data_IF_463894573911
#
_entry.id   IF_463894573911
#
_cell.length_a   1.000
_cell.length_b   1.000
_cell.length_c   1.000
_cell.angle_alpha   90.00
_cell.angle_beta   90.00
_cell.angle_gamma   90.00
#
_symmetry.space_group_name_H-M   'P 1'
#
loop_
_entity.id
_entity.type
_entity.pdbx_description
1 polymer ?
#
# COMPACT_ATOMS: atom_id res chain seq x y z
N UNK A 1 -35.71 -56.23 21.86
CA UNK A 1 -34.87 -55.61 20.54
C UNK A 1 -35.34 -54.30 20.30
N UNK A 2 -36.30 -53.41 20.75
CA UNK A 2 -36.47 -51.96 20.79
C UNK A 2 -35.35 -51.05 21.31
N UNK A 3 -34.88 -51.55 22.40
CA UNK A 3 -33.73 -51.09 23.28
C UNK A 3 -32.81 -50.91 22.39
N UNK A 4 -32.01 -51.79 21.79
CA UNK A 4 -30.88 -51.74 20.97
C UNK A 4 -30.70 -51.00 19.88
N UNK A 5 -32.53 -50.30 18.98
CA UNK A 5 -32.55 -49.64 18.05
C UNK A 5 -32.20 -48.10 18.58
N UNK A 6 -32.74 -47.89 19.59
CA UNK A 6 -32.83 -46.27 20.22
C UNK A 6 -30.77 -46.10 20.35
N UNK A 7 -30.59 -46.74 21.04
CA UNK A 7 -28.87 -47.36 21.08
C UNK A 7 -28.10 -46.85 20.37
N UNK A 8 -28.11 -47.24 19.41
CA UNK A 8 -27.17 -47.15 18.03
C UNK A 8 -27.89 -45.83 17.41
N UNK A 9 -29.21 -45.26 17.57
CA UNK A 9 -29.51 -43.82 17.06
C UNK A 9 -28.94 -42.76 17.98
N UNK A 10 -29.18 -43.25 18.74
CA UNK A 10 -28.52 -41.99 19.73
C UNK A 10 -26.63 -41.60 19.50
N UNK A 11 -26.17 -43.17 19.76
CA UNK A 11 -24.63 -43.09 19.29
C UNK A 11 -23.99 -42.39 17.92
N UNK A 12 -25.06 -42.74 16.94
CA UNK A 12 -24.95 -42.47 15.58
C UNK A 12 -25.01 -40.56 15.17
N UNK A 13 -26.30 -39.91 16.41
CA UNK A 13 -26.24 -38.78 16.61
C UNK A 13 -25.10 -37.86 16.85
N UNK A 14 -24.86 -38.77 18.29
CA UNK A 14 -23.76 -37.93 18.94
C UNK A 14 -22.39 -38.08 18.71
N UNK A 15 -22.53 -39.50 17.19
CA UNK A 15 -20.98 -39.13 16.46
C UNK A 15 -21.01 -38.28 15.33
N UNK A 16 -22.30 -37.81 14.85
CA UNK A 16 -22.48 -36.95 13.81
C UNK A 16 -22.09 -35.57 14.50
N UNK A 17 -22.65 -35.49 15.01
CA UNK A 17 -22.91 -34.21 15.99
C UNK A 17 -21.01 -33.66 16.69
N UNK A 18 -20.20 -34.79 16.79
CA UNK A 18 -18.98 -34.67 17.19
C UNK A 18 -18.45 -34.39 15.78
N UNK A 19 -18.44 -34.72 14.62
CA UNK A 19 -18.10 -34.77 13.67
C UNK A 19 -18.24 -33.23 12.79
N UNK A 20 -19.51 -32.98 13.14
CA UNK A 20 -20.24 -31.33 13.25
C UNK A 20 -19.08 -30.51 13.60
N UNK A 21 -19.15 -30.90 14.93
CA UNK A 21 -18.44 -30.10 15.84
C UNK A 21 -17.07 -30.10 15.59
N UNK A 22 -16.23 -31.06 14.80
CA UNK A 22 -15.38 -31.13 14.86
C UNK A 22 -14.56 -29.78 13.34
N UNK A 23 -16.07 -30.22 12.41
CA UNK A 23 -15.85 -29.45 11.28
C UNK A 23 -16.48 -27.82 11.25
N UNK A 24 -16.48 -27.60 12.92
CA UNK A 24 -16.99 -25.93 12.70
C UNK A 24 -15.36 -25.53 13.40
N UNK A 25 -14.84 -26.07 12.84
CA UNK A 25 -13.27 -25.03 12.49
C UNK A 25 -14.03 -23.78 12.13
N UNK A 26 -13.77 -22.83 12.73
CA UNK A 26 -14.61 -21.55 12.28
C UNK A 26 -13.31 -20.98 11.30
N UNK A 27 -14.62 -21.44 9.76
CA UNK A 27 -13.52 -20.97 8.64
C UNK A 27 -13.87 -19.36 9.11
N UNK A 28 -12.42 -18.39 9.07
CA UNK A 28 -12.41 -17.65 9.62
C UNK A 28 -12.46 -16.83 7.98
N UNK A 29 -13.63 -16.22 7.59
CA UNK A 29 -13.93 -15.48 6.64
C UNK A 29 -12.74 -14.44 6.58
N UNK A 30 -12.11 -14.37 5.22
CA UNK A 30 -11.45 -13.13 5.33
C UNK A 30 -12.70 -11.67 5.46
N UNK A 31 -12.25 -11.30 5.91
CA UNK A 31 -13.27 -9.50 6.15
C UNK A 31 -13.23 -9.13 4.56
N UNK A 32 -14.00 -8.57 4.15
CA UNK A 32 -14.22 -7.79 2.80
C UNK A 32 -13.97 -6.29 3.12
N UNK A 33 -13.09 -5.49 2.41
CA UNK A 33 -12.89 -4.50 3.05
C UNK A 33 -12.72 -3.37 2.10
N UNK A 34 -13.29 -2.33 2.27
CA UNK A 34 -12.51 -1.02 0.73
C UNK A 34 -12.06 0.16 1.93
N UNK A 35 -11.46 0.71 0.81
CA UNK A 35 -10.72 1.79 1.32
C UNK A 35 -11.40 3.11 1.39
N UNK A 36 -11.45 4.11 2.35
CA UNK A 36 -12.33 5.12 2.62
C UNK A 36 -11.22 6.58 2.98
N UNK A 37 -11.00 7.34 2.18
CA UNK A 37 -10.22 8.18 1.78
C UNK A 37 -11.00 9.69 3.37
N UNK A 38 -11.68 9.12 3.77
CA UNK A 38 -12.45 9.99 4.99
C UNK A 38 -13.72 11.11 4.08
N UNK A 39 -14.27 12.03 4.86
CA UNK A 39 -15.20 12.86 4.89
C UNK A 39 -15.29 13.19 3.84
N UNK A 40 -14.29 13.87 2.77
CA UNK A 40 -14.28 14.31 1.43
C UNK A 40 -14.06 13.51 0.72
N UNK A 41 -14.00 11.85 0.96
CA UNK A 41 -14.40 10.88 -0.43
C UNK A 41 -15.51 10.71 -1.10
N UNK A 42 -15.61 11.11 -2.45
CA UNK A 42 -16.77 11.28 -3.38
C UNK A 42 -17.52 9.71 -3.15
N UNK A 43 -16.75 8.21 -2.74
CA UNK A 43 -17.38 7.37 -2.41
C UNK A 43 -18.08 7.43 -0.66
N UNK A 44 -19.18 7.75 -0.74
CA UNK A 44 -19.48 6.98 0.71
C UNK A 44 -19.61 6.01 1.26
N UNK A 45 -19.65 6.28 3.19
CA UNK A 45 -19.67 4.83 3.89
C UNK A 45 -20.64 3.99 3.37
N UNK A 46 -22.16 5.00 3.18
CA UNK A 46 -22.85 4.35 2.20
C UNK A 46 -22.90 2.98 1.64
N UNK A 47 -22.09 3.51 0.30
CA UNK A 47 -21.74 3.10 -0.84
C UNK A 47 -20.56 1.36 -0.47
N UNK A 48 -20.27 1.63 0.37
CA UNK A 48 -18.96 0.68 0.92
C UNK A 48 -19.83 -0.50 1.54
N UNK A 49 -20.99 0.12 2.42
CA UNK A 49 -21.71 -0.73 2.68
C UNK A 49 -22.65 -1.35 1.98
N UNK A 50 -23.21 -1.28 0.70
CA UNK A 50 -23.85 -1.11 0.08
C UNK A 50 -23.42 -2.22 -0.85
N UNK A 51 -22.05 -2.06 -1.55
CA UNK A 51 -20.99 -2.80 -1.89
C UNK A 51 -20.99 -4.11 -1.49
N UNK A 52 -21.18 -4.35 -0.09
CA UNK A 52 -21.39 -5.58 1.08
C UNK A 52 -19.97 -5.50 1.26
N UNK A 53 -19.40 -4.68 1.58
CA UNK A 53 -17.91 -4.33 2.76
C UNK A 53 -18.91 -4.71 4.27
N UNK A 54 -17.62 -5.16 5.00
CA UNK A 54 -18.03 -4.81 6.59
C UNK A 54 -16.99 -4.54 7.19
N UNK A 55 -15.80 -4.07 6.65
CA UNK A 55 -15.02 -3.38 6.81
C UNK A 55 -14.65 -2.66 6.10
N UNK A 56 -13.59 -1.40 6.95
CA UNK A 56 -13.33 -0.10 6.37
C UNK A 56 -11.66 0.20 6.61
N UNK A 57 -11.32 0.47 5.50
CA UNK A 57 -9.63 0.81 5.37
C UNK A 57 -9.34 2.41 5.00
N UNK A 58 -8.75 2.84 6.70
CA UNK A 58 -8.70 4.49 6.09
C UNK A 58 -7.40 4.63 7.20
N UNK A 59 -7.41 6.00 6.72
CA UNK A 59 -6.19 6.72 7.87
C UNK A 59 -6.49 8.25 7.73
N UNK A 60 -5.79 8.90 8.91
CA UNK A 60 -5.60 10.48 9.38
C UNK A 60 -5.02 11.08 7.75
N UNK A 61 -5.51 11.73 7.39
CA UNK A 61 -4.69 12.18 6.34
C UNK A 61 -4.88 13.78 6.26
N UNK A 62 -5.92 14.17 7.33
CA UNK A 62 -5.14 15.60 7.91
C UNK A 62 -4.45 16.10 8.69
N UNK A 63 -3.69 15.02 9.17
CA UNK A 63 -2.44 15.35 10.08
C UNK A 63 -1.01 15.28 9.02
N UNK A 64 -0.69 16.17 9.39
CA UNK A 64 0.87 16.41 8.63
C UNK A 64 1.79 15.09 8.95
N UNK A 65 2.83 14.41 7.94
CA UNK A 65 3.32 13.57 8.15
C UNK A 65 4.60 13.78 8.88
N UNK A 66 4.39 12.44 9.76
CA UNK A 66 5.46 12.24 10.61
C UNK A 66 5.02 13.70 12.00
N UNK A 67 3.83 13.74 12.68
CA UNK A 67 3.19 14.40 13.53
C UNK A 67 2.70 12.98 14.00
N UNK A 68 2.69 13.28 15.24
CA UNK A 68 1.19 12.07 16.41
C UNK A 68 -0.16 12.02 15.99
N UNK A 69 -0.46 11.13 15.71
CA UNK A 69 -2.06 10.64 15.61
C UNK A 69 -2.33 10.28 16.84
N UNK A 70 -3.45 11.68 17.56
CA UNK A 70 -3.70 11.38 18.88
C UNK A 70 -4.77 10.55 18.81
N UNK A 71 -5.32 9.89 20.26
CA UNK A 71 -6.09 8.88 20.41
C UNK A 71 -7.44 9.67 20.12
N UNK A 72 -7.96 10.83 20.03
CA UNK A 72 -8.99 11.88 19.89
C UNK A 72 -9.35 11.52 18.47
N UNK A 73 -8.60 12.51 17.43
CA UNK A 73 -8.22 12.10 15.99
C UNK A 73 -8.91 10.79 15.80
N UNK A 74 -8.10 9.83 16.38
CA UNK A 74 -8.38 8.52 15.69
C UNK A 74 -9.48 8.22 16.36
N UNK A 75 -10.20 8.01 17.59
CA UNK A 75 -11.92 7.49 17.70
C UNK A 75 -12.72 8.73 17.11
N UNK A 76 -12.34 9.70 16.84
CA UNK A 76 -13.16 10.36 15.66
C UNK A 76 -13.74 9.73 14.41
N UNK A 77 -12.31 9.18 13.45
CA UNK A 77 -12.35 8.43 12.98
C UNK A 77 -13.23 7.47 12.94
N UNK A 78 -13.11 6.53 13.57
CA UNK A 78 -13.35 5.54 14.50
C UNK A 78 -14.87 5.57 14.17
N UNK A 79 -15.44 6.44 15.45
CA UNK A 79 -17.03 6.36 15.47
C UNK A 79 -17.50 6.73 14.14
N UNK A 80 -17.18 7.37 13.32
CA UNK A 80 -17.76 7.96 12.00
C UNK A 80 -17.66 6.57 10.94
N UNK A 81 -17.14 5.47 11.18
CA UNK A 81 -16.89 4.20 10.87
C UNK A 81 -18.18 3.40 11.71
N UNK A 82 -18.00 3.33 12.50
CA UNK A 82 -19.02 2.35 13.51
C UNK A 82 -20.74 2.88 13.07
N UNK A 83 -21.00 4.38 13.58
CA UNK A 83 -21.96 4.90 13.02
C UNK A 83 -22.53 4.51 11.72
N UNK A 84 -21.39 4.03 10.77
CA UNK A 84 -22.40 3.47 9.44
C UNK A 84 -22.45 2.19 9.39
N UNK A 85 -22.31 1.59 10.59
CA UNK A 85 -22.40 0.08 10.92
C UNK A 85 -21.47 -1.08 10.00
N UNK A 86 -20.46 -0.45 10.30
CA UNK A 86 -18.88 -0.72 10.07
C UNK A 86 -17.49 -0.70 10.83
N UNK A 87 -16.54 -1.70 10.49
CA UNK A 87 -15.68 -1.55 10.93
C UNK A 87 -14.17 -1.34 11.12
N UNK A 88 -13.64 -0.22 11.22
CA UNK A 88 -12.44 0.14 10.98
C UNK A 88 -11.52 -0.68 11.21
N UNK A 89 -11.17 -1.64 10.43
CA UNK A 89 -9.78 -3.01 10.27
C UNK A 89 -8.69 -2.68 9.71
N UNK A 90 -8.10 -1.74 8.93
CA UNK A 90 -6.79 -1.49 9.09
C UNK A 90 -6.73 0.00 8.79
N UNK A 91 -5.52 0.26 9.28
CA UNK A 91 -4.84 1.61 8.48
C UNK A 91 -3.90 1.77 7.68
N UNK A 92 -4.33 2.37 6.82
CA UNK A 92 -3.97 2.54 5.39
C UNK A 92 -3.56 4.29 5.01
N UNK A 93 -2.86 4.33 5.46
CA UNK A 93 -1.18 4.52 5.98
C UNK A 93 -1.23 5.28 6.62
N UNK A 94 -0.14 4.43 7.90
CA UNK A 94 0.62 5.48 8.81
C UNK A 94 1.74 6.07 8.20
N UNK A 95 1.57 7.22 7.64
CA UNK A 95 2.90 7.69 7.13
C UNK A 95 4.30 7.86 7.40
N UNK A 96 5.37 7.20 6.85
CA UNK A 96 6.83 7.30 7.17
C UNK A 96 7.32 8.73 6.30
N UNK A 97 7.26 9.57 7.33
CA UNK A 97 8.45 10.70 6.98
C UNK A 97 9.50 10.75 5.79
N UNK A 98 9.67 11.23 4.91
CA UNK A 98 11.14 11.56 4.34
C UNK A 98 12.20 11.71 5.17
N UNK A 99 12.14 12.52 6.14
CA UNK A 99 13.10 12.42 7.01
C UNK A 99 13.78 10.80 7.64
N UNK A 100 13.05 10.04 7.82
CA UNK A 100 13.17 9.01 8.27
C UNK A 100 13.83 7.95 6.85
N UNK A 101 12.96 8.21 6.09
CA UNK A 101 13.27 7.77 4.57
C UNK A 101 15.44 7.86 4.03
N UNK A 102 15.49 9.26 4.90
CA UNK A 102 16.65 9.85 4.09
C UNK A 102 17.64 9.71 5.62
N UNK A 103 17.13 9.08 6.98
CA UNK A 103 17.99 9.27 7.99
C UNK A 103 18.67 10.79 7.87
N UNK A 104 17.76 11.83 7.64
CA UNK A 104 18.32 13.34 7.70
C UNK A 104 17.52 13.92 8.67
N UNK A 105 17.81 15.21 8.74
CA UNK A 105 16.66 16.23 9.54
C UNK A 105 16.16 15.85 10.78
N UNK A 106 15.29 15.66 11.02
CA UNK A 106 14.11 15.67 12.60
C UNK A 106 13.91 14.00 12.45
N UNK A 107 14.86 13.07 11.64
CA UNK A 107 14.33 11.46 11.84
C UNK A 107 14.29 11.27 12.91
N UNK A 108 14.90 11.32 13.90
CA UNK A 108 15.06 10.44 15.42
C UNK A 108 13.16 10.73 15.79
N UNK A 109 13.48 12.17 15.78
CA UNK A 109 11.98 12.77 16.25
C UNK A 109 11.05 12.17 15.94
N UNK A 110 10.60 12.23 14.48
CA UNK A 110 9.76 11.34 13.77
C UNK A 110 9.52 9.92 13.86
N UNK A 111 10.60 9.16 14.30
CA UNK A 111 10.46 7.69 15.26
C UNK A 111 10.09 7.90 16.30
N UNK A 112 10.45 8.69 17.20
CA UNK A 112 9.49 8.69 18.47
C UNK A 112 8.13 9.14 18.21
N UNK A 113 7.26 10.01 17.35
CA UNK A 113 6.35 10.57 17.13
C UNK A 113 5.74 8.90 16.51
N UNK A 114 6.02 8.62 15.94
CA UNK A 114 5.56 7.24 15.18
C UNK A 114 5.72 6.14 15.99
N UNK A 115 6.55 5.96 16.59
CA UNK A 115 6.08 5.38 18.22
C UNK A 115 4.86 5.74 19.27
N UNK A 116 4.39 6.67 18.92
CA UNK A 116 3.83 7.42 19.94
C UNK A 116 2.42 7.00 19.13
N UNK A 117 2.38 7.41 18.14
CA UNK A 117 1.02 6.42 16.98
C UNK A 117 0.50 5.27 17.09
N UNK A 118 1.84 4.63 17.16
CA UNK A 118 1.61 3.25 17.05
C UNK A 118 0.77 2.62 18.74
N UNK A 119 1.35 3.57 19.47
CA UNK A 119 0.83 3.19 20.76
C UNK A 119 -1.04 3.58 20.93
N UNK A 120 -1.06 4.46 20.30
CA UNK A 120 -2.60 5.47 20.46
C UNK A 120 -3.48 4.81 19.34
N UNK A 121 -2.76 4.06 18.39
CA UNK A 121 -3.65 3.15 17.24
C UNK A 121 -3.95 1.88 18.43
N UNK A 122 -3.27 1.58 18.60
CA UNK A 122 -3.42 0.46 20.17
C UNK A 122 -4.12 0.49 20.80
N UNK A 123 -3.95 1.57 21.06
CA UNK A 123 -5.09 2.27 23.04
C UNK A 123 -6.74 1.61 22.39
N UNK A 124 -6.79 2.83 20.70
CA UNK A 124 -8.32 2.86 20.39
C UNK A 124 -8.45 1.38 19.68
N UNK A 125 -8.09 0.31 19.92
CA UNK A 125 -8.26 -0.93 19.28
C UNK A 125 -8.05 -1.47 18.20
N UNK A 126 -7.46 -1.03 17.36
CA UNK A 126 -7.30 -1.18 15.63
C UNK A 126 -5.34 -2.03 16.11
N UNK A 127 -5.48 -3.26 15.11
CA UNK A 127 -4.74 -4.19 15.06
C UNK A 127 -3.85 -4.15 13.84
N UNK A 128 -4.06 -3.59 12.57
CA UNK A 128 -2.90 -3.87 11.58
C UNK A 128 -3.00 -2.19 11.35
N UNK A 129 -1.85 -1.70 11.30
CA UNK A 129 -1.14 -0.38 10.43
C UNK A 129 0.03 -0.84 9.57
N UNK A 130 -0.55 -0.48 8.06
CA UNK A 130 -0.02 -0.30 6.54
C UNK A 130 0.99 0.95 6.45
N UNK A 131 2.19 0.71 6.26
CA UNK A 131 3.36 1.89 5.78
C UNK A 131 3.67 1.48 4.40
N UNK A 132 4.33 2.08 3.60
CA UNK A 132 5.05 2.38 2.62
C UNK A 132 6.70 2.71 3.00
N UNK A 133 7.64 2.96 1.96
CA UNK A 133 8.81 3.34 2.17
C UNK A 133 9.61 4.07 0.73
N UNK A 134 8.52 4.31 0.13
CA UNK A 134 8.74 5.14 -1.32
C UNK A 134 8.87 6.32 -0.98
N UNK A 135 10.17 6.98 -1.57
CA UNK A 135 11.15 8.06 -1.66
C UNK A 135 9.46 9.01 -2.74
N UNK A 136 9.48 10.34 -2.15
CA UNK A 136 8.76 12.04 -2.62
C UNK A 136 7.57 11.31 -3.15
N UNK A 137 7.34 10.48 -3.87
CA UNK A 137 5.82 9.98 -4.72
C UNK A 137 5.86 8.45 -4.16
N UNK A 138 4.83 8.53 -3.52
CA UNK A 138 4.37 6.90 -3.37
C UNK A 138 3.52 6.16 -4.49
N UNK A 139 3.11 6.72 -5.16
CA UNK A 139 2.17 6.29 -5.91
C UNK A 139 1.72 7.12 -7.32
N UNK A 140 2.41 6.03 -8.75
CA UNK A 140 2.18 6.71 -9.95
C UNK A 140 1.11 6.27 -10.93
N UNK A 141 0.36 6.55 -11.54
CA UNK A 141 -0.33 6.66 -12.58
C UNK A 141 -0.34 7.41 -13.63
N UNK A 142 0.00 6.85 -14.94
CA UNK A 142 -0.21 7.93 -16.38
C UNK A 142 -1.60 8.17 -16.79
N UNK A 143 -2.68 7.49 -16.21
CA UNK A 143 -4.05 7.42 -16.24
C UNK A 143 -5.17 7.16 -15.35
N UNK A 144 -5.60 8.22 -14.96
CA UNK A 144 -6.87 7.77 -13.39
C UNK A 144 -7.54 7.14 -14.06
N UNK A 145 -7.95 6.96 -15.20
CA UNK A 145 -9.29 7.00 -15.80
C UNK A 145 -9.24 6.31 -17.63
N UNK A 146 -8.22 4.93 -17.78
CA UNK A 146 -7.82 4.50 -18.79
C UNK A 146 -9.53 4.01 -19.11
N UNK A 147 -10.20 4.26 -20.38
CA UNK A 147 -11.36 3.43 -20.74
C UNK A 147 -11.30 1.83 -20.96
N UNK A 148 -11.50 1.24 -20.64
CA UNK A 148 -11.71 -0.35 -20.92
C UNK A 148 -12.85 -0.90 -21.89
N UNK A 149 -12.39 -1.54 -22.58
CA UNK A 149 -13.21 -2.30 -23.61
C UNK A 149 -14.68 -2.32 -22.86
N UNK A 150 -15.24 -3.23 -21.94
CA UNK A 150 -16.31 -2.88 -21.23
C UNK A 150 -17.03 -1.77 -20.65
N UNK A 151 -16.70 -0.53 -21.17
CA UNK A 151 -16.96 0.72 -20.43
C UNK A 151 -16.49 0.86 -19.43
N UNK A 152 -15.62 0.27 -18.42
CA UNK A 152 -15.49 0.61 -16.90
C UNK A 152 -14.25 1.86 -17.30
N UNK A 153 -13.98 2.20 -16.06
CA UNK A 153 -12.23 2.66 -16.11
C UNK A 153 -11.43 1.99 -15.39
N UNK A 154 -9.99 2.01 -15.53
CA UNK A 154 -8.96 1.93 -14.78
C UNK A 154 -7.57 2.48 -14.49
N UNK A 155 -7.12 2.36 -13.49
CA UNK A 155 -5.57 3.17 -13.66
C UNK A 155 -4.62 2.19 -14.38
N UNK A 156 -3.78 3.29 -15.55
CA UNK A 156 -3.25 2.92 -15.93
C UNK A 156 -1.76 4.09 -15.78
N UNK A 157 -0.33 2.59 -16.01
CA UNK A 157 0.44 3.15 -15.93
C UNK A 157 1.26 3.24 -17.60
N UNK A 158 1.50 4.07 -18.40
CA UNK A 158 2.20 3.70 -19.64
C UNK A 158 3.69 4.40 -19.51
N UNK A 159 4.89 3.45 -19.34
CA UNK A 159 6.58 3.81 -19.35
C UNK A 159 6.80 4.67 -20.50
N UNK A 160 6.39 5.32 -21.45
CA UNK A 160 6.86 5.78 -22.41
C UNK A 160 6.01 7.59 -21.98
N UNK A 161 4.83 7.22 -21.66
CA UNK A 161 4.06 8.57 -21.11
C UNK A 161 4.35 9.01 -19.62
N UNK A 162 5.65 8.26 -18.64
CA UNK A 162 6.01 8.50 -17.60
C UNK A 162 7.71 9.03 -17.91
N UNK A 163 8.04 8.56 -19.39
CA UNK A 163 9.21 9.05 -19.85
C UNK A 163 9.14 10.53 -20.33
N UNK A 164 7.74 10.22 -20.91
CA UNK A 164 7.73 11.94 -21.44
C UNK A 164 7.10 13.03 -20.35
N UNK A 165 6.78 12.71 -18.88
CA UNK A 165 6.60 13.84 -18.01
C UNK A 165 7.97 13.49 -17.67
N UNK A 166 8.38 12.85 -17.02
CA UNK A 166 9.93 13.05 -16.69
C UNK A 166 11.08 13.71 -16.92
N UNK A 167 11.21 13.75 -18.81
CA UNK A 167 12.21 14.55 -19.41
C UNK A 167 11.47 15.61 -20.05
N UNK A 168 10.10 16.11 -20.35
CA UNK A 168 9.57 17.44 -20.92
C UNK A 168 8.96 17.56 -20.11
N UNK A 169 8.21 17.53 -19.38
CA UNK A 169 7.11 17.95 -18.55
C UNK A 169 7.61 18.42 -16.94
N UNK A 170 8.39 17.81 -16.34
CA UNK A 170 8.79 18.01 -15.00
C UNK A 170 10.33 18.61 -15.05
N UNK A 171 10.82 18.05 -16.11
CA UNK A 171 12.54 18.55 -16.45
C UNK A 171 13.50 18.23 -15.71
N UNK A 172 13.35 17.01 -15.06
CA UNK A 172 14.16 16.77 -13.82
C UNK A 172 15.73 16.39 -14.24
N UNK A 173 16.33 17.43 -13.65
CA UNK A 173 17.83 17.32 -13.82
C UNK A 173 18.69 15.91 -14.27
N UNK A 174 19.71 15.44 -14.90
CA UNK A 174 19.78 14.18 -15.51
C UNK A 174 19.03 12.91 -15.75
N UNK A 175 17.79 13.45 -15.91
CA UNK A 175 16.77 12.41 -16.03
C UNK A 175 17.38 11.69 -17.99
N UNK A 176 17.55 11.91 -18.61
CA UNK A 176 18.19 11.21 -19.81
C UNK A 176 18.63 10.23 -19.60
N UNK A 177 19.94 9.96 -18.67
CA UNK A 177 21.05 9.36 -18.46
C UNK A 177 20.16 7.75 -17.70
N UNK A 178 18.57 7.91 -17.53
CA UNK A 178 17.89 6.81 -17.08
C UNK A 178 17.17 6.29 -17.61
N UNK A 179 17.42 6.25 -19.00
CA UNK A 179 16.44 6.40 -20.40
C UNK A 179 17.12 5.92 -21.25
N UNK A 180 16.87 4.89 -21.94
CA UNK A 180 17.47 4.31 -23.38
C UNK A 180 17.25 5.25 -24.49
N UNK A 181 18.47 5.14 -25.59
CA UNK A 181 17.56 5.84 -26.90
C UNK A 181 16.96 5.30 -27.51
N UNK A 182 16.15 4.54 -27.35
CA UNK A 182 15.25 4.10 -27.71
C UNK A 182 13.75 4.47 -27.16
N UNK A 183 13.77 4.46 -25.94
CA UNK A 183 12.28 5.10 -24.86
C UNK A 183 12.35 6.25 -24.96
N UNK A 184 13.61 7.51 -25.34
CA UNK A 184 14.05 8.78 -25.22
C UNK A 184 13.81 9.06 -26.75
N UNK A 185 13.57 8.15 -28.20
CA UNK A 185 13.00 8.93 -29.17
C UNK A 185 11.67 8.59 -29.45
N UNK A 186 11.32 7.42 -28.60
CA UNK A 186 9.36 7.34 -28.37
C UNK A 186 9.18 8.24 -27.84
N UNK A 187 9.23 8.74 -26.49
CA UNK A 187 9.06 9.55 -25.93
C UNK A 187 8.93 11.02 -26.27
N UNK A 188 9.87 11.23 -27.37
CA UNK A 188 10.37 12.52 -27.82
C UNK A 188 9.07 12.58 -29.26
N UNK A 189 9.07 11.40 -30.07
CA UNK A 189 7.89 11.52 -30.92
C UNK A 189 6.77 11.88 -30.94
N UNK A 190 6.30 10.89 -29.33
CA UNK A 190 4.67 10.85 -28.60
C UNK A 190 4.43 11.93 -28.17
N UNK A 191 5.81 12.65 -27.68
CA UNK A 191 5.21 14.35 -26.89
C UNK A 191 5.07 15.57 -28.00
N UNK A 192 5.75 15.35 -29.31
CA UNK A 192 5.48 16.56 -30.49
C UNK A 192 4.09 16.09 -31.15
N UNK A 193 3.69 15.26 -30.76
CA UNK A 193 2.10 14.80 -31.59
C UNK A 193 0.82 15.22 -30.51
N UNK A 194 1.79 15.05 -28.99
CA UNK A 194 0.35 15.52 -27.84
C UNK A 194 0.37 17.30 -27.97
N UNK A 195 -1.30 16.94 -27.67
CA UNK A 195 -2.09 18.54 -27.80
C UNK A 195 -1.73 18.82 -26.49
N UNK A 196 -1.73 20.25 -26.08
CA UNK A 196 -1.55 21.22 -24.72
C UNK A 196 -2.66 20.45 -24.06
N UNK A 197 -3.59 20.18 -23.67
CA UNK A 197 -4.90 19.51 -23.16
C UNK A 197 -4.14 17.56 -22.82
N UNK A 198 -3.61 17.11 -23.09
CA UNK A 198 -3.00 15.96 -23.40
C UNK A 198 -1.48 15.94 -22.39
N UNK A 199 -1.55 17.07 -22.54
CA UNK A 199 0.15 17.01 -22.00
C UNK A 199 -0.02 17.59 -20.39
N UNK A 200 -1.17 18.54 -20.68
CA UNK A 200 -1.81 18.69 -19.13
C UNK A 200 -2.68 18.08 -18.43
N UNK A 201 -3.21 16.77 -18.90
CA UNK A 201 -3.83 15.68 -18.44
C UNK A 201 -3.09 14.90 -17.79
N UNK A 202 -1.94 14.68 -18.77
CA UNK A 202 -0.58 13.87 -18.03
C UNK A 202 0.23 14.24 -16.70
N UNK A 203 0.37 15.53 -16.98
CA UNK A 203 1.30 16.34 -16.21
C UNK A 203 0.30 15.91 -14.56
N UNK A 204 -0.89 16.42 -14.48
CA UNK A 204 -1.98 16.45 -13.35
C UNK A 204 -1.98 15.29 -12.91
N UNK A 205 -2.03 13.56 -13.67
CA UNK A 205 -2.14 12.63 -13.05
C UNK A 205 -1.01 12.28 -12.19
N UNK A 206 0.24 12.59 -12.94
CA UNK A 206 1.26 12.15 -12.39
C UNK A 206 1.48 13.38 -11.33
N UNK A 207 1.31 13.86 -11.16
CA UNK A 207 1.35 15.01 -9.75
C UNK A 207 0.01 15.25 -8.58
N UNK A 208 -0.83 13.78 -8.68
CA UNK A 208 -2.03 14.10 -8.00
C UNK A 208 -1.63 12.94 -6.74
N UNK A 209 -0.45 12.48 -6.60
CA UNK A 209 0.06 11.34 -5.58
C UNK A 209 -1.45 10.63 -5.37
N UNK A 210 -1.65 9.86 -4.38
CA UNK A 210 -2.71 9.50 -3.92
C UNK A 210 -3.96 9.95 -4.17
N UNK A 211 -5.22 9.28 -4.62
CA UNK A 211 -6.64 9.82 -4.62
C UNK A 211 -7.01 10.05 -3.33
N UNK A 212 -7.35 11.45 -2.91
CA UNK A 212 -7.92 11.77 -2.19
C UNK A 212 -6.33 12.52 -0.95
N UNK A 213 -5.46 11.75 -0.89
CA UNK A 213 -4.91 12.55 -0.40
C UNK A 213 -4.37 14.37 -0.75
N UNK A 214 -4.44 15.07 0.44
CA UNK A 214 -4.63 16.81 0.01
C UNK A 214 -3.10 17.11 -0.09
N UNK A 215 -2.57 16.62 -0.02
CA UNK A 215 -0.74 16.54 -0.88
C UNK A 215 -0.75 17.01 -1.95
N UNK A 216 -0.78 17.60 -3.10
CA UNK A 216 -0.78 17.98 -4.00
C UNK A 216 0.84 18.82 -4.26
N UNK A 217 1.67 18.11 -4.80
CA UNK A 217 3.21 18.73 -4.42
C UNK A 217 3.06 19.96 -6.16
N UNK A 218 4.04 20.91 -5.84
CA UNK A 218 4.46 21.65 -7.19
C UNK A 218 5.41 21.11 -8.01
N UNK A 219 5.26 21.10 -8.89
CA UNK A 219 6.65 20.72 -9.69
C UNK A 219 7.82 21.17 -8.76
N UNK A 220 8.23 22.13 -8.78
CA UNK A 220 9.47 22.85 -8.01
C UNK A 220 9.52 22.04 -6.12
N UNK A 221 8.89 21.85 -5.37
CA UNK A 221 8.61 21.09 -4.72
C UNK A 221 9.02 19.54 -5.05
N UNK A 222 8.53 18.80 -5.61
CA UNK A 222 9.18 17.68 -6.33
C UNK A 222 10.59 17.74 -6.37
N UNK A 223 11.13 18.86 -7.10
CA UNK A 223 12.68 19.10 -7.92
C UNK A 223 13.54 18.74 -6.83
N UNK A 224 12.71 19.41 -5.69
CA UNK A 224 13.68 19.99 -4.61
C UNK A 224 13.50 19.02 -3.17
N UNK A 225 12.52 17.87 -3.30
CA UNK A 225 12.91 17.30 -2.59
C UNK A 225 13.58 16.04 -2.70
N UNK A 226 13.44 15.79 -4.57
CA UNK A 226 14.42 14.24 -5.07
C UNK A 226 15.72 14.97 -5.14
N UNK A 227 16.17 16.08 -5.09
CA UNK A 227 17.89 16.69 -4.52
C UNK A 227 18.24 16.18 -3.07
N UNK A 228 17.47 16.00 -2.05
CA UNK A 228 16.97 15.61 -0.81
C UNK A 228 18.09 14.44 -1.13
N UNK A 229 17.68 13.15 -1.66
CA UNK A 229 17.91 11.64 -1.81
C UNK A 229 19.52 11.89 -2.49
N UNK A 230 19.86 12.78 -2.74
CA UNK A 230 21.39 12.71 -3.85
C UNK A 230 22.18 11.85 -3.03
N UNK A 231 22.90 10.62 -3.20
CA UNK A 231 23.61 9.67 -2.97
C UNK A 231 23.06 8.35 -1.64
N UNK A 232 21.91 8.76 -1.78
CA UNK A 232 20.69 7.23 -0.94
C UNK A 232 20.03 6.61 -2.62
N UNK A 233 20.95 5.45 -2.88
CA UNK A 233 20.61 4.26 -3.81
C UNK A 233 19.89 3.34 -2.90
N UNK A 234 19.61 2.13 -3.69
CA UNK A 234 18.80 1.01 -2.99
C UNK A 234 19.13 0.56 -1.91
N UNK A 235 20.44 0.24 -1.88
CA UNK A 235 21.44 -0.34 -0.46
C UNK A 235 21.08 0.74 0.67
N UNK A 236 21.40 1.39 0.20
CA UNK A 236 21.41 2.36 1.37
C UNK A 236 19.63 2.72 1.99
N UNK A 237 19.00 2.96 1.10
CA UNK A 237 17.41 3.37 1.40
C UNK A 237 16.97 2.22 2.03
N UNK A 238 17.73 1.00 2.26
CA UNK A 238 16.95 -0.70 2.49
C UNK A 238 17.82 -0.62 3.89
N UNK A 239 19.28 -0.15 3.87
CA UNK A 239 20.06 0.17 5.42
C UNK A 239 18.72 1.20 6.42
N UNK A 240 18.01 2.59 5.71
CA UNK A 240 17.56 3.32 6.25
C UNK A 240 15.89 2.28 6.85
N UNK A 241 15.32 1.43 5.81
CA UNK A 241 13.95 0.60 6.31
C UNK A 241 14.51 -0.23 7.32
N UNK A 242 15.32 -0.83 7.18
CA UNK A 242 16.06 -1.55 8.43
C UNK A 242 16.49 -1.57 9.37
N UNK A 243 16.92 -0.24 10.04
CA UNK A 243 17.07 0.98 10.92
C UNK A 243 15.94 1.41 11.23
N UNK A 244 14.60 1.69 10.63
CA UNK A 244 13.20 2.38 11.09
C UNK A 244 12.84 1.03 11.59
N UNK A 245 12.59 -0.18 10.83
CA UNK A 245 11.93 -1.13 11.79
C UNK A 245 12.09 -1.88 12.78
N UNK A 246 13.97 -1.79 13.14
CA UNK A 246 14.53 -2.23 14.44
C UNK A 246 14.12 -1.07 15.44
N UNK A 247 13.74 -0.05 15.22
CA UNK A 247 13.35 1.41 16.43
C UNK A 247 11.76 0.74 16.44
N UNK A 248 10.65 0.54 15.61
CA UNK A 248 9.64 0.51 16.01
C UNK A 248 9.25 -0.95 16.08
N UNK A 249 9.55 -1.79 15.27
CA UNK A 249 8.88 -3.16 15.75
C UNK A 249 8.61 -3.58 16.90
N UNK A 250 9.77 -3.46 18.49
CA UNK A 250 9.49 -3.73 19.61
C UNK A 250 8.34 -2.96 20.13
N UNK A 251 8.04 -1.76 19.71
CA UNK A 251 6.55 -1.11 20.04
C UNK A 251 5.38 -2.07 19.47
N UNK A 252 5.69 -1.91 18.32
CA UNK A 252 4.84 -3.19 17.60
C UNK A 252 4.49 -4.49 18.39
N UNK A 253 5.23 -4.79 18.82
CA UNK A 253 5.22 -6.30 19.71
C UNK A 253 4.17 -6.31 20.67
N UNK A 254 5.12 -4.93 21.52
CA UNK A 254 4.36 -4.41 23.14
C UNK A 254 3.11 -4.34 22.58
N UNK A 255 2.53 -3.61 21.86
CA UNK A 255 1.16 -3.50 21.79
C UNK A 255 0.27 -4.51 21.08
N UNK A 256 0.83 -5.47 20.46
CA UNK A 256 -0.14 -6.46 20.45
C UNK A 256 -0.54 -5.95 18.64
N UNK A 257 0.16 -5.33 17.85
CA UNK A 257 0.00 -4.45 16.45
C UNK A 257 0.69 -5.29 15.30
N UNK A 258 0.04 -5.76 14.54
CA UNK A 258 1.00 -5.91 13.33
C UNK A 258 1.44 -4.98 11.82
N UNK A 259 2.67 -4.41 11.99
CA UNK A 259 3.59 -3.62 10.70
C UNK A 259 3.28 -3.97 9.26
N UNK A 260 2.70 -3.59 8.35
CA UNK A 260 2.53 -4.57 7.01
C UNK A 260 2.68 -2.73 5.89
N UNK A 261 4.23 -3.33 5.51
CA UNK A 261 4.95 -2.53 4.55
C UNK A 261 3.47 -2.90 2.80
N UNK A 262 3.32 -1.93 2.35
CA UNK A 262 2.55 -1.80 0.98
C UNK A 262 3.83 -1.97 -0.19
N UNK A 263 4.26 -2.70 -0.72
CA UNK A 263 5.03 -3.26 -2.05
C UNK A 263 5.14 -1.83 -2.91
N UNK A 264 6.13 -1.09 -3.36
CA UNK A 264 6.11 -0.40 -4.27
C UNK A 264 5.72 -0.49 -5.35
N UNK A 265 4.81 0.92 -5.76
CA UNK A 265 4.08 1.06 -6.75
C UNK A 265 4.07 2.42 -7.69
N UNK A 266 4.81 2.30 -8.93
CA UNK A 266 5.46 1.06 -9.74
C UNK A 266 6.37 0.35 -8.69
N UNK A 267 6.52 -0.71 -9.44
CA UNK A 267 7.64 -1.77 -8.47
C UNK A 267 8.96 -1.75 -9.52
N UNK A 268 9.40 -0.34 -9.55
CA UNK A 268 10.53 -0.03 -10.34
C UNK A 268 11.00 1.84 -10.07
N UNK A 269 12.33 1.65 -10.07
CA UNK A 269 12.83 3.28 -9.94
C UNK A 269 12.40 4.29 -10.82
N UNK A 270 12.24 5.46 -10.15
CA UNK A 270 11.27 6.62 -10.68
C UNK A 270 11.84 7.91 -10.24
N UNK A 271 11.42 8.74 -10.83
CA UNK A 271 12.11 10.30 -10.93
C UNK A 271 14.25 9.63 -10.26
N UNK A 272 14.82 8.84 -10.94
CA UNK A 272 16.06 8.87 -10.46
C UNK A 272 15.72 8.07 -8.92
N UNK A 273 15.06 8.04 -8.68
CA UNK A 273 14.71 7.41 -7.24
C UNK A 273 14.79 5.91 -7.09
N UNK A 274 15.56 5.09 -6.36
CA UNK A 274 15.40 3.44 -5.77
C UNK A 274 14.10 3.35 -5.13
N UNK A 275 13.60 2.09 -5.89
CA UNK A 275 12.43 1.39 -5.10
C UNK A 275 12.54 -0.15 -4.71
N UNK A 276 12.03 -0.35 -3.22
CA UNK A 276 13.50 -1.27 -2.53
C UNK A 276 12.97 -2.11 -2.30
N UNK A 277 11.44 -2.60 -2.06
CA UNK A 277 10.32 -3.51 -1.98
C UNK A 277 9.05 -3.94 -2.94
N UNK A 278 9.62 -4.21 -4.17
CA UNK A 278 9.33 -4.52 -5.38
C UNK A 278 9.80 -6.05 -5.92
N UNK A 279 10.44 -7.21 -5.18
CA UNK A 279 10.44 -7.99 -5.92
C UNK A 279 10.33 -9.51 -4.27
N UNK A 280 10.36 -10.60 -4.95
CA UNK A 280 10.25 -11.69 -3.75
C UNK A 280 11.55 -11.46 -3.27
N UNK A 281 12.77 -11.18 -4.15
CA UNK A 281 13.65 -11.26 -2.79
C UNK A 281 14.10 -10.12 -1.92
N UNK A 282 13.66 -8.76 -2.35
CA UNK A 282 13.27 -7.61 -1.23
C UNK A 282 12.11 -8.03 -0.24
N UNK A 283 11.42 -8.91 -0.15
CA UNK A 283 10.23 -9.19 0.61
C UNK A 283 10.96 -10.04 1.41
N UNK A 284 11.64 -11.51 0.82
CA UNK A 284 12.86 -11.86 1.73
C UNK A 284 14.01 -11.03 2.72
N UNK A 285 14.47 -10.00 2.20
CA UNK A 285 15.37 -9.14 3.03
C UNK A 285 14.66 -8.54 3.88
N UNK A 286 13.57 -8.02 3.63
CA UNK A 286 12.89 -7.64 5.10
C UNK A 286 12.70 -9.10 5.88
N UNK A 287 12.31 -9.93 5.89
CA UNK A 287 11.89 -10.71 7.15
C UNK A 287 13.28 -11.06 7.09
N UNK A 288 14.47 -11.24 6.63
CA UNK A 288 15.45 -11.90 7.17
C UNK A 288 16.30 -10.52 7.99
N UNK A 289 16.03 -9.27 7.61
CA UNK A 289 16.47 -8.20 7.98
C UNK A 289 15.78 -7.69 10.20
N UNK A 290 14.81 -7.96 10.03
CA UNK A 290 14.11 -7.93 11.03
C UNK A 290 12.88 -9.28 11.70
N UNK A 291 13.26 -10.30 11.90
CA UNK A 291 12.64 -11.79 11.54
C UNK A 291 11.47 -11.30 12.72
N UNK A 292 10.53 -10.81 13.05
CA UNK A 292 9.07 -10.94 14.10
C UNK A 292 7.81 -10.80 13.05
N UNK A 293 7.29 -12.17 13.72
CA UNK A 293 5.85 -11.65 13.96
C UNK A 293 4.96 -11.26 13.55
N UNK A 294 5.08 -10.01 14.13
CA UNK A 294 4.62 -8.35 14.24
C UNK A 294 4.99 -7.63 12.38
N UNK A 295 6.12 -8.29 11.71
CA UNK A 295 6.98 -7.34 10.42
C UNK A 295 6.19 -8.38 9.43
N UNK A 296 5.38 -7.75 8.72
CA UNK A 296 4.81 -7.79 7.47
C UNK A 296 4.59 -7.26 6.43
N UNK A 297 3.59 -8.10 5.09
CA UNK A 297 3.19 -7.53 4.56
C UNK A 297 1.44 -6.88 4.33
N UNK A 298 1.37 -6.06 3.37
CA UNK A 298 0.10 -5.50 2.70
C UNK A 298 0.21 -6.66 1.57
N UNK A 299 0.10 -7.28 1.16
CA UNK A 299 0.58 -8.19 0.15
C UNK A 299 -0.35 -7.87 -1.03
N UNK A 300 0.19 -7.15 -1.84
CA UNK A 300 -0.78 -6.15 -3.16
C UNK A 300 -0.36 -7.07 -4.29
N UNK A 301 -1.35 -8.12 -4.77
CA UNK A 301 -1.35 -8.51 -6.01
C UNK A 301 -1.10 -7.89 -7.21
N UNK A 302 -1.74 -6.76 -6.83
CA UNK A 302 -1.58 -5.82 -8.30
C UNK A 302 -0.17 -5.68 -8.60
N UNK A 303 0.66 -4.84 -6.94
CA UNK A 303 2.21 -3.94 -7.72
C UNK A 303 3.05 -4.86 -7.66
N UNK A 304 3.12 -6.14 -6.87
CA UNK A 304 3.73 -6.99 -7.07
C UNK A 304 3.95 -7.78 -8.62
N UNK A 305 2.87 -8.06 -8.92
CA UNK A 305 2.16 -8.43 -10.01
C UNK A 305 2.66 -7.55 -11.60
N UNK A 306 2.38 -6.33 -11.12
CA UNK A 306 3.28 -5.12 -11.83
C UNK A 306 4.65 -6.20 -12.54
N UNK A 307 5.44 -6.58 -11.95
CA UNK A 307 6.41 -7.60 -12.60
C UNK A 307 6.26 -8.61 -12.79
N UNK A 308 7.24 -9.12 -13.62
CA UNK A 308 6.57 -10.37 -14.95
C UNK A 308 7.26 -11.52 -14.27
N UNK A 309 9.03 -11.08 -12.97
CA UNK A 309 9.87 -11.90 -12.40
C UNK A 309 9.13 -12.06 -11.12
N UNK A 310 8.17 -11.58 -10.56
CA UNK A 310 7.36 -12.12 -9.53
C UNK A 310 6.28 -13.42 -9.84
N UNK A 311 6.46 -14.50 -8.96
CA UNK A 311 5.69 -15.36 -9.02
C UNK A 311 4.80 -15.09 -7.62
N UNK A 312 3.22 -14.99 -7.89
CA UNK A 312 2.66 -14.29 -6.59
C UNK A 312 2.04 -15.17 -5.90
N UNK A 313 1.91 -17.34 -7.04
CA UNK A 313 1.41 -17.81 -6.06
C UNK A 313 2.49 -18.23 -5.46
N UNK A 314 3.91 -18.37 -5.54
CA UNK A 314 4.95 -18.85 -5.00
C UNK A 314 5.27 -17.50 -3.43
N UNK A 315 5.03 -16.91 -4.02
CA UNK A 315 5.09 -15.52 -2.66
C UNK A 315 4.22 -15.38 -1.90
N UNK A 316 3.30 -16.04 -2.10
CA UNK A 316 1.88 -16.14 -0.76
C UNK A 316 2.40 -17.37 -0.35
N UNK A 317 2.71 -18.44 -0.65
CA UNK A 317 2.92 -19.76 -0.13
C UNK A 317 3.94 -19.35 0.91
N UNK A 318 5.08 -18.87 0.29
CA UNK A 318 6.39 -18.42 1.05
C UNK A 318 6.33 -17.69 1.94
N UNK A 319 5.60 -16.33 1.99
CA UNK A 319 5.16 -15.43 3.07
C UNK A 319 4.05 -15.23 3.53
N UNK A 320 3.18 -16.16 3.57
CA UNK A 320 1.89 -16.40 4.53
C UNK A 320 1.74 -16.14 5.57
N UNK A 321 2.47 -16.58 6.10
CA UNK A 321 2.76 -16.25 8.26
C UNK A 321 2.94 -14.54 8.39
N UNK A 322 3.67 -13.99 7.24
CA UNK A 322 3.91 -12.66 7.38
C UNK A 322 2.93 -12.10 6.61
N UNK A 323 2.08 -12.46 5.66
CA UNK A 323 0.78 -11.43 5.36
C UNK A 323 -0.12 -11.20 6.55
N UNK A 324 -0.48 -9.60 6.35
CA UNK A 324 -1.45 -9.24 7.82
C UNK A 324 -2.53 -8.69 7.28
N UNK A 325 -2.26 -8.08 5.73
CA UNK A 325 -3.36 -7.61 4.78
C UNK A 325 -3.08 -7.54 3.57
N UNK A 326 -4.38 -8.01 2.83
CA UNK A 326 -4.42 -8.18 1.33
C UNK A 326 -5.02 -7.26 0.47
N UNK A 327 -4.42 -6.90 -0.63
CA UNK A 327 -4.79 -6.12 -1.54
C UNK A 327 -5.15 -7.42 -3.03
N UNK A 328 -6.26 -7.50 -2.57
CA UNK A 328 -6.32 -8.55 -4.57
C UNK A 328 -6.83 -7.49 -5.41
N UNK A 329 -5.75 -7.35 -5.91
CA UNK A 329 -6.03 -6.18 -7.15
C UNK A 329 -5.58 -7.29 -8.70
N UNK A 330 -6.54 -6.85 -9.52
CA UNK A 330 -6.05 -7.42 -10.83
C UNK A 330 -5.10 -6.61 -11.68
N UNK A 331 -4.24 -7.26 -12.39
CA UNK A 331 -3.48 -6.29 -13.02
C UNK A 331 -3.67 -7.64 -14.40
N UNK A 332 -3.16 -6.61 -15.76
CA UNK A 332 -2.46 -7.06 -17.17
C UNK A 332 -1.18 -5.95 -17.07
N UNK A 333 0.12 -6.89 -17.84
CA UNK A 333 0.90 -5.98 -17.72
C UNK A 333 1.09 -6.26 -19.39
N UNK A 334 2.17 -5.19 -19.82
CA UNK A 334 3.00 -5.87 -21.01
C UNK A 334 4.21 -6.12 -21.33
N UNK A 335 5.07 -5.95 -22.21
CA UNK A 335 6.39 -6.67 -22.49
C UNK A 335 6.75 -5.20 -22.47
N UNK A 336 6.35 -4.20 -22.52
CA UNK A 336 7.72 -2.54 -22.36
C UNK A 336 7.02 -2.31 -21.25
N UNK A 337 6.67 -2.98 -19.95
CA UNK A 337 6.35 -2.00 -18.64
C UNK A 337 5.20 -1.36 -18.49
N UNK A 338 4.21 -1.08 -18.88
CA UNK A 338 2.91 -0.77 -19.03
C UNK A 338 1.99 -1.44 -18.47
N UNK A 339 1.24 -1.45 -17.33
CA UNK A 339 0.18 -1.95 -16.47
C UNK A 339 -0.84 -1.54 -16.16
#
# INVERSE_FOLDING_TARGET
>A
NVQNSLLFHFRYLCLVSDSLNKFKQKIMLMHQTMRWYGPHDPVSLSDIRQAGCDGVVSALHQIPVGDIWTTDEILIRKQMIEDAGMTWTVIESLPVSDDIKRQSGNYLYHIENYKASLRNVAACGLKVVTYNFMPVLDWLRTDIAYPMVDGSTALYFNRIDYVIFDLFLLQRPGAADDYSAEETGRAKERFTAMSKEQRTKLFSNMMLGLPGSDDAFTPEQVLTELTKYQGIDAAKLKEHLFYFLKQVIPVVEECGLKMAIHPDDPPYSVLGLPRIMSTEKDAADLIEAVPSPANGFCFCTGSFGARADNNIPKMLKRFGDHIHFLHLRNIKRDAEGNF
#
